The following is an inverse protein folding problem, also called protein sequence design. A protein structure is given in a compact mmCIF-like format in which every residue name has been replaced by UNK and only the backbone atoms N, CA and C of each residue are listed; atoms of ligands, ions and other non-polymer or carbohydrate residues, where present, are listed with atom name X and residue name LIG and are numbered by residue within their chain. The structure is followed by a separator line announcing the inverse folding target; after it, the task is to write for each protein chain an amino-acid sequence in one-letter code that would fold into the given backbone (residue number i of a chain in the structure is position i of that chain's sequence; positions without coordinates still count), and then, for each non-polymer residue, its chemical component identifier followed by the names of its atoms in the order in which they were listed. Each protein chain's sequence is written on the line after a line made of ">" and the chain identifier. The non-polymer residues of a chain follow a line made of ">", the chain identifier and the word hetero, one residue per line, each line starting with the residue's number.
data_IF_434974418667
#
_entry.id   IF_434974418667
#
_cell.length_a   1.000
_cell.length_b   1.000
_cell.length_c   1.000
_cell.angle_alpha   90.00
_cell.angle_beta   90.00
_cell.angle_gamma   90.00
#
_symmetry.space_group_name_H-M   'P 1'
#
loop_
_entity.id
_entity.type
_entity.pdbx_description
1 polymer ?
#
# COMPACT_ATOMS: atom_id res chain seq x y z
N UNK A 1 -17.09 -2.05 2.72
CA UNK A 1 -16.36 -1.31 2.16
C UNK A 1 -15.13 -1.29 1.38
N UNK A 2 -15.05 -1.45 0.02
CA UNK A 2 -13.63 -2.06 -0.40
C UNK A 2 -13.06 -0.95 -0.90
N UNK A 3 -11.61 -1.22 -0.60
CA UNK A 3 -10.31 -0.17 -0.84
C UNK A 3 -9.79 -1.31 -1.94
N UNK A 4 -9.44 -0.48 -2.84
CA UNK A 4 -8.37 -0.71 -3.67
C UNK A 4 -6.80 -0.68 -3.40
N UNK A 5 -5.79 -1.45 -3.74
CA UNK A 5 -4.20 -1.30 -3.89
C UNK A 5 -3.94 -0.82 -5.22
N UNK A 6 -3.18 -0.32 -5.95
CA UNK A 6 -2.68 -0.43 -7.07
C UNK A 6 -1.61 -0.47 -6.68
N UNK A 7 -0.88 -1.72 -7.60
CA UNK A 7 0.57 -2.02 -7.36
C UNK A 7 1.51 -1.93 -8.41
N UNK A 8 2.86 -1.16 -8.79
CA UNK A 8 3.70 -0.82 -9.66
C UNK A 8 4.05 -1.96 -10.58
N UNK A 9 4.26 -2.29 -11.47
CA UNK A 9 4.96 -3.44 -12.36
C UNK A 9 5.58 -4.21 -11.55
N UNK A 10 6.32 -3.65 -11.08
CA UNK A 10 7.71 -4.45 -10.14
C UNK A 10 7.47 -5.12 -8.95
N UNK A 11 5.91 -5.13 -8.32
CA UNK A 11 5.63 -5.59 -7.62
C UNK A 11 4.35 -6.61 -7.37
N UNK A 12 3.95 -6.32 -8.84
CA UNK A 12 3.13 -7.42 -9.15
C UNK A 12 2.93 -8.54 -9.00
N UNK A 13 4.47 -9.36 -9.49
CA UNK A 13 5.24 -11.03 -9.28
C UNK A 13 4.74 -11.09 -7.63
N UNK A 14 4.77 -10.51 -7.48
CA UNK A 14 4.83 -10.73 -5.17
C UNK A 14 3.19 -10.40 -4.81
N UNK A 15 2.35 -10.08 -6.04
CA UNK A 15 0.94 -10.08 -5.61
C UNK A 15 0.55 -11.09 -6.78
N UNK A 16 1.07 -12.46 -6.69
CA UNK A 16 0.20 -13.21 -7.95
C UNK A 16 0.29 -12.36 -8.99
N UNK A 17 0.80 -11.57 -9.76
CA UNK A 17 0.87 -11.13 -10.83
C UNK A 17 -0.46 -9.78 -11.21
N UNK A 18 -0.99 -9.74 -9.87
CA UNK A 18 -1.98 -8.39 -9.59
C UNK A 18 -1.45 -7.21 -9.67
N UNK A 19 -2.39 -6.55 -10.28
CA UNK A 19 -2.14 -5.09 -10.67
C UNK A 19 -3.26 -4.00 -9.37
N UNK A 20 -4.29 -4.85 -9.17
CA UNK A 20 -4.93 -3.99 -8.05
C UNK A 20 -5.44 -5.15 -7.21
N UNK A 21 -4.84 -4.98 -6.25
CA UNK A 21 -5.76 -6.00 -4.79
C UNK A 21 -6.87 -5.22 -4.14
N UNK A 22 -7.94 -6.06 -4.28
CA UNK A 22 -9.36 -5.48 -3.74
C UNK A 22 -8.73 -5.93 -2.03
N UNK A 23 -9.06 -4.89 -1.07
CA UNK A 23 -8.84 -5.03 0.21
C UNK A 23 -10.87 -4.53 1.42
N UNK A 24 -11.16 -5.50 1.40
CA UNK A 24 -12.07 -5.31 2.47
C UNK A 24 -12.25 -5.14 3.59
N UNK A 25 -12.74 -3.99 4.15
CA UNK A 25 -13.00 -3.36 5.69
C UNK A 25 -11.81 -3.00 6.06
N UNK A 26 -11.22 -2.24 5.53
CA UNK A 26 -9.87 -1.51 6.49
C UNK A 26 -10.51 -0.04 5.55
N UNK A 27 -9.98 0.54 7.32
CA UNK A 27 -10.46 2.11 7.74
C UNK A 27 -9.40 2.68 7.63
N UNK A 28 -8.19 2.22 7.92
CA UNK A 28 -6.83 2.96 7.38
C UNK A 28 -5.69 2.50 6.50
N UNK A 29 -5.22 3.17 6.16
CA UNK A 29 -3.98 2.79 5.11
C UNK A 29 -3.22 1.59 5.82
N UNK A 30 -2.93 2.19 7.06
CA UNK A 30 -2.62 0.23 7.64
C UNK A 30 -3.11 -0.38 8.14
N UNK A 31 -4.27 -0.71 7.96
CA UNK A 31 -4.93 -1.60 8.04
C UNK A 31 -4.72 -2.01 6.54
N UNK A 32 -5.33 -1.56 5.54
CA UNK A 32 -5.09 -2.36 4.00
C UNK A 32 -4.08 -2.68 3.80
N UNK A 33 -3.18 -2.04 4.49
CA UNK A 33 -1.65 -3.02 4.24
C UNK A 33 -1.36 -4.09 5.14
N UNK A 34 -2.01 -4.17 6.12
CA UNK A 34 -2.04 -5.45 6.96
C UNK A 34 -2.86 -6.93 6.52
N UNK A 35 -3.83 -6.33 5.68
CA UNK A 35 -4.59 -7.07 4.83
C UNK A 35 -4.25 -7.47 3.18
N UNK A 36 -3.25 -6.79 2.74
CA UNK A 36 -3.21 -6.82 1.45
C UNK A 36 -1.12 -7.50 1.99
N UNK A 37 -0.71 -7.71 2.92
CA UNK A 37 0.59 -8.42 3.35
C UNK A 37 -0.05 -9.87 4.13
N UNK A 38 -1.24 -10.43 4.21
CA UNK A 38 -2.01 -11.34 4.54
C UNK A 38 -2.03 -11.98 3.43
N UNK A 39 -2.90 -11.58 2.48
CA UNK A 39 -3.02 -11.75 1.09
C UNK A 39 -2.09 -11.92 0.36
N UNK A 40 -0.52 -11.85 0.61
CA UNK A 40 0.56 -11.80 -0.19
C UNK A 40 1.72 -11.33 0.95
N UNK A 41 2.21 -12.12 1.48
CA UNK A 41 3.56 -12.23 2.25
C UNK A 41 4.50 -11.57 1.86
N UNK A 42 4.77 -12.02 0.37
CA UNK A 42 6.09 -11.73 0.07
C UNK A 42 5.82 -10.02 -0.44
N UNK A 43 4.95 -9.45 -0.38
CA UNK A 43 5.09 -8.17 -0.25
C UNK A 43 5.53 -7.72 1.21
N UNK A 44 5.54 -8.09 2.07
CA UNK A 44 5.73 -7.58 3.35
C UNK A 44 6.96 -6.86 3.15
N UNK A 45 8.13 -7.59 2.93
CA UNK A 45 9.66 -7.04 3.05
C UNK A 45 9.67 -6.02 1.95
N UNK A 46 8.82 -6.10 0.81
CA UNK A 46 8.97 -4.51 0.00
C UNK A 46 8.48 -3.61 0.43
N UNK A 47 7.40 -3.66 1.40
CA UNK A 47 5.94 -2.19 1.46
C UNK A 47 6.56 -1.94 3.16
N UNK A 48 6.61 -2.89 3.69
CA UNK A 48 7.23 -2.60 5.23
C UNK A 48 8.31 -2.79 5.65
N UNK A 49 8.66 -1.93 6.86
CA UNK A 49 9.97 -3.22 7.51
C UNK A 49 9.21 -3.79 8.63
N UNK A 50 10.26 -4.13 9.73
CA UNK A 50 10.12 -5.09 10.67
C UNK A 50 9.31 -4.66 11.68
N UNK A 51 9.18 -3.68 11.87
CA UNK A 51 8.49 -2.53 12.76
C UNK A 51 7.10 -2.09 12.40
N UNK A 52 6.48 -2.54 11.07
CA UNK A 52 5.61 -2.51 10.48
C UNK A 52 5.71 -0.89 9.70
N UNK A 53 6.69 -0.12 9.73
CA UNK A 53 6.49 1.15 9.04
C UNK A 53 6.58 1.05 7.69
N UNK A 54 6.58 1.98 6.76
CA UNK A 54 6.77 2.03 5.55
C UNK A 54 8.14 2.33 4.99
N UNK A 55 8.79 1.64 4.63
CA UNK A 55 9.81 1.14 3.89
C UNK A 55 10.32 2.94 2.76
N UNK A 56 11.48 3.37 3.54
CA UNK A 56 11.76 5.07 3.07
C UNK A 56 11.09 5.16 1.64
N UNK A 57 11.56 3.83 0.37
CA UNK A 57 11.73 4.24 -0.90
C UNK A 57 10.30 3.42 -1.63
N UNK A 58 9.15 3.14 -0.45
CA UNK A 58 8.12 3.48 -0.90
C UNK A 58 7.23 4.57 -0.79
N UNK A 59 6.52 5.04 -1.74
CA UNK A 59 5.20 6.09 -1.26
C UNK A 59 3.82 5.61 -1.73
N UNK A 60 2.99 6.40 -0.52
CA UNK A 60 1.59 5.63 -0.95
C UNK A 60 0.77 7.07 -1.32
N UNK A 61 0.37 6.42 -2.15
CA UNK A 61 -1.23 7.85 -2.70
C UNK A 61 -2.49 7.61 -2.21
N UNK A 62 -3.25 8.21 -1.87
CA UNK A 62 -4.20 8.17 -1.78
C UNK A 62 -5.15 9.95 -2.37
N UNK A 63 -5.57 9.14 -3.72
CA UNK A 63 -5.64 10.43 -4.65
C UNK A 63 -4.45 11.36 -5.07
N UNK A 64 -4.36 12.39 -5.05
CA UNK A 64 -3.29 13.47 -5.06
C UNK A 64 -2.53 13.18 -3.97
N UNK A 65 -2.57 12.53 -2.99
CA UNK A 65 -1.54 12.86 -1.56
C UNK A 65 -1.03 11.89 -1.14
N UNK A 66 0.48 12.51 -0.81
CA UNK A 66 1.11 11.12 -0.67
C UNK A 66 0.83 11.12 0.76
N UNK A 67 0.62 10.02 1.60
CA UNK A 67 -0.04 9.32 2.86
C UNK A 67 0.88 10.11 3.77
N UNK A 68 2.22 9.75 3.65
CA UNK A 68 3.21 10.27 4.42
C UNK A 68 3.15 12.11 4.72
N UNK A 69 2.49 12.80 3.75
CA UNK A 69 2.08 14.40 4.33
C UNK A 69 0.76 14.07 4.83
N UNK A 70 -0.18 12.98 5.17
CA UNK A 70 -1.03 12.88 5.73
C UNK A 70 -0.91 12.49 7.29
N UNK A 71 -1.55 11.75 7.68
CA UNK A 71 -1.48 11.18 8.75
C UNK A 71 -0.39 9.42 8.73
N UNK A 72 0.30 8.92 7.58
CA UNK A 72 1.10 8.09 7.40
C UNK A 72 0.30 6.22 7.02
N UNK A 73 0.31 5.64 8.12
CA UNK A 73 -0.49 4.40 8.21
C UNK A 73 -1.76 4.65 8.88
N UNK A 74 -1.37 6.04 9.55
CA UNK A 74 -2.92 5.72 10.52
C UNK A 74 -4.25 7.00 9.48
N UNK A 75 -3.54 7.48 8.22
CA UNK A 75 -4.43 7.69 7.53
C UNK A 75 -5.80 7.23 6.81
N UNK A 76 -6.85 7.88 7.22
CA UNK A 76 -8.12 7.60 6.85
C UNK A 76 -8.94 7.36 5.83
N UNK A 77 -9.24 5.84 5.67
CA UNK A 77 -9.76 5.67 4.23
C UNK A 77 -11.28 6.12 3.82
N UNK A 78 -11.92 6.57 2.74
CA UNK A 78 -13.26 6.62 2.54
C UNK A 78 -13.47 5.37 1.97
N UNK A 79 -14.65 5.18 2.00
CA UNK A 79 -15.69 3.76 0.90
C UNK A 79 -14.97 4.33 -0.31
N UNK A 80 -14.56 3.13 -0.99
CA UNK A 80 -14.26 2.53 -2.21
C UNK A 80 -12.87 3.34 -2.87
N UNK A 81 -11.93 4.35 -2.05
CA UNK A 81 -10.42 4.51 -1.61
C UNK A 81 -9.37 3.26 -2.50
N UNK A 82 -8.83 4.30 -3.22
CA UNK A 82 -7.89 3.78 -4.17
C UNK A 82 -6.41 4.30 -3.92
N UNK A 83 -5.67 3.26 -3.67
CA UNK A 83 -4.23 3.29 -2.85
C UNK A 83 -3.09 3.34 -4.29
N UNK A 84 -2.17 3.45 -4.73
CA UNK A 84 -1.56 4.13 -5.40
C UNK A 84 -0.12 3.67 -4.86
N UNK A 85 0.52 2.55 -5.13
CA UNK A 85 1.89 2.41 -4.61
C UNK A 85 2.65 2.65 -5.45
N UNK A 86 3.89 3.14 -4.95
CA UNK A 86 4.67 3.66 -6.23
C UNK A 86 6.23 3.48 -5.27
N UNK A 87 7.32 2.81 -6.15
CA UNK A 87 8.45 2.39 -5.04
C UNK A 87 9.36 4.19 -5.94
N UNK A 88 10.21 4.72 -4.89
CA UNK A 88 10.97 5.72 -5.20
C UNK A 88 11.93 5.47 -6.33
N UNK A 89 12.31 6.02 -7.32
CA UNK A 89 13.56 5.70 -8.40
C UNK A 89 15.03 5.74 -7.83
N UNK A 90 15.24 4.86 -7.53
CA UNK A 90 16.65 4.49 -6.56
C UNK A 90 17.92 5.63 -7.20
N UNK A 91 18.51 6.09 -6.46
CA UNK A 91 19.58 7.29 -6.75
C UNK A 91 18.53 8.81 -7.27
N UNK A 92 17.70 8.20 -7.04
CA UNK A 92 16.89 9.75 -7.44
C UNK A 92 16.20 10.03 -5.83
#
# INVERSE_FOLDING_TARGET
>A
MTVRVKLPTVLQPFAGGSEKVAIEEASTVGEAFAQLERQHPALRRRLTDEQGALRRHVNVYLGNDNVRDLDGLDTKLPDGAELLVLPSVAGG
#
